data_IF_531270461399
#
_entry.id   IF_531270461399
#
_cell.length_a   1.000
_cell.length_b   1.000
_cell.length_c   1.000
_cell.angle_alpha   90.00
_cell.angle_beta   90.00
_cell.angle_gamma   90.00
#
_symmetry.space_group_name_H-M   'P 1'
#
loop_
_entity.id
_entity.type
_entity.pdbx_description
1 polymer ?
#
# COMPACT_ATOMS: atom_id res chain seq x y z
N UNK A 1 3.27 -5.81 -30.63
CA UNK A 1 2.70 -5.04 -29.30
C UNK A 1 1.61 -5.76 -28.74
N UNK A 2 2.02 -6.22 -26.76
CA UNK A 2 0.22 -6.19 -26.70
C UNK A 2 -0.68 -5.52 -26.68
N UNK A 3 -1.62 -6.11 -26.98
CA UNK A 3 -2.79 -5.13 -26.65
C UNK A 3 -3.11 -4.79 -25.65
N UNK A 4 -2.85 -3.52 -25.17
CA UNK A 4 -3.64 -3.58 -23.44
C UNK A 4 -4.58 -2.73 -23.43
N UNK A 5 -5.79 -2.64 -22.84
CA UNK A 5 -6.96 -2.85 -22.50
C UNK A 5 -6.79 -2.53 -20.76
N UNK A 6 -7.09 -0.77 -21.19
CA UNK A 6 -7.25 0.22 -19.76
C UNK A 6 -8.60 0.28 -19.39
N UNK A 7 -9.11 -0.16 -18.23
CA UNK A 7 -10.48 0.37 -17.56
C UNK A 7 -9.91 1.55 -16.38
N UNK A 8 -10.72 2.89 -16.73
CA UNK A 8 -10.10 4.02 -16.01
C UNK A 8 -11.53 4.30 -15.55
N UNK A 9 -11.23 5.10 -14.45
CA UNK A 9 -12.80 5.47 -13.64
C UNK A 9 -12.11 7.45 -13.38
N UNK A 10 -13.45 7.79 -13.85
CA UNK A 10 -13.27 9.65 -13.31
C UNK A 10 -14.40 10.29 -12.22
N UNK A 11 -13.05 10.28 -11.48
CA UNK A 11 -13.82 10.41 -10.06
C UNK A 11 -14.00 11.98 -9.58
N UNK A 12 -14.14 12.64 -11.06
CA UNK A 12 -14.17 14.09 -10.54
C UNK A 12 -15.72 14.03 -10.48
N UNK A 13 -16.49 15.65 -10.33
CA UNK A 13 -17.49 16.32 -10.00
C UNK A 13 -18.04 16.06 -11.40
N UNK A 14 -19.90 15.88 -11.13
CA UNK A 14 -20.25 15.94 -12.51
C UNK A 14 -20.55 17.27 -13.48
N UNK A 15 -20.04 18.63 -12.40
CA UNK A 15 -19.92 19.92 -13.20
C UNK A 15 -18.52 19.56 -14.09
N UNK A 16 -17.40 19.14 -13.48
CA UNK A 16 -15.82 19.03 -14.17
C UNK A 16 -15.92 18.27 -15.47
N UNK A 17 -16.73 17.13 -14.83
CA UNK A 17 -16.77 16.34 -15.88
C UNK A 17 -18.13 16.46 -17.57
N UNK A 18 -18.94 17.44 -16.93
CA UNK A 18 -19.70 18.15 -18.18
C UNK A 18 -18.62 19.31 -18.87
N UNK A 19 -17.96 20.38 -18.38
CA UNK A 19 -17.11 20.91 -19.11
C UNK A 19 -16.08 20.09 -20.28
N UNK A 20 -15.15 18.85 -19.59
CA UNK A 20 -14.50 18.17 -20.07
C UNK A 20 -14.21 16.85 -20.17
N UNK A 21 -14.24 16.22 -21.16
CA UNK A 21 -14.75 14.87 -21.04
C UNK A 21 -13.20 14.00 -20.68
N UNK A 22 -13.80 12.99 -19.80
CA UNK A 22 -12.56 12.41 -18.87
C UNK A 22 -12.18 11.57 -19.77
N UNK A 23 -12.35 11.02 -21.07
CA UNK A 23 -11.54 10.46 -22.24
C UNK A 23 -10.74 11.15 -22.90
N UNK A 24 -10.68 13.00 -22.52
CA UNK A 24 -9.96 13.18 -23.06
C UNK A 24 -8.81 13.71 -21.97
N UNK A 25 -8.78 13.33 -20.57
CA UNK A 25 -7.89 13.46 -20.02
C UNK A 25 -7.47 12.05 -19.45
N UNK A 26 -7.72 11.07 -20.25
CA UNK A 26 -6.79 9.71 -19.97
C UNK A 26 -4.98 10.40 -20.93
N UNK A 27 -4.00 9.71 -19.86
CA UNK A 27 -2.71 9.64 -20.23
C UNK A 27 -2.40 11.07 -19.97
N UNK A 28 -2.76 12.02 -19.39
CA UNK A 28 -2.57 13.42 -19.09
C UNK A 28 -2.65 13.47 -17.26
N UNK A 29 -2.37 12.88 -16.88
CA UNK A 29 -1.17 12.12 -15.27
C UNK A 29 -2.56 13.20 -14.34
N UNK A 30 -4.12 13.34 -15.00
CA UNK A 30 -5.15 13.94 -13.96
C UNK A 30 -5.19 13.08 -12.32
N UNK A 31 -4.95 13.39 -11.50
CA UNK A 31 -5.22 12.67 -10.26
C UNK A 31 -6.81 11.77 -9.81
N UNK A 32 -7.54 12.56 -10.60
CA UNK A 32 -8.63 11.98 -10.23
C UNK A 32 -9.77 11.10 -11.57
N UNK A 33 -8.27 10.77 -12.71
CA UNK A 33 -9.10 10.32 -13.92
C UNK A 33 -8.18 9.49 -14.14
N UNK A 34 -8.47 7.72 -13.25
CA UNK A 34 -7.19 7.09 -12.75
C UNK A 34 -7.72 5.69 -13.14
N UNK A 35 -6.22 4.85 -13.81
CA UNK A 35 -6.60 3.69 -13.63
C UNK A 35 -7.17 2.73 -12.81
N UNK A 36 -8.35 1.68 -12.87
CA UNK A 36 -8.27 0.96 -12.21
C UNK A 36 -8.15 -0.56 -13.05
N UNK A 37 -8.42 -0.62 -14.06
CA UNK A 37 -8.10 -2.71 -14.19
C UNK A 37 -6.77 -2.46 -15.58
N UNK A 38 -6.11 -3.33 -15.85
CA UNK A 38 -5.28 -3.36 -16.49
C UNK A 38 -5.36 -4.74 -17.08
N UNK A 39 -5.42 -4.96 -18.92
CA UNK A 39 -5.64 -6.18 -19.13
C UNK A 39 -4.23 -6.48 -20.19
N UNK A 40 -3.39 -6.93 -20.17
CA UNK A 40 -2.46 -6.98 -21.10
C UNK A 40 -2.70 -8.51 -21.95
N UNK A 41 -2.85 -8.65 -22.92
CA UNK A 41 -3.13 -9.20 -23.87
C UNK A 41 -1.56 -9.82 -24.61
N UNK A 42 -1.27 -11.15 -24.59
CA UNK A 42 0.49 -11.83 -24.86
C UNK A 42 -0.32 -12.60 -25.39
N UNK A 43 0.60 -12.82 -26.61
CA UNK A 43 0.63 -13.80 -27.92
C UNK A 43 2.25 -13.98 -28.56
N UNK A 44 3.13 -13.12 -27.90
CA UNK A 44 4.67 -13.35 -28.22
C UNK A 44 5.95 -13.23 -27.40
N UNK A 45 6.65 -14.02 -27.17
CA UNK A 45 7.78 -13.82 -26.34
C UNK A 45 8.82 -12.57 -27.24
N UNK A 46 9.30 -12.15 -26.92
CA UNK A 46 10.49 -11.38 -27.41
C UNK A 46 11.70 -11.70 -26.60
N UNK A 47 12.60 -12.61 -27.94
CA UNK A 47 13.96 -12.90 -27.43
C UNK A 47 14.79 -11.58 -27.49
N UNK A 48 16.39 -11.81 -27.06
CA UNK A 48 17.71 -10.89 -26.23
C UNK A 48 17.86 -10.23 -28.14
N UNK A 49 17.37 -11.06 -29.16
CA UNK A 49 17.89 -10.36 -30.97
C UNK A 49 16.90 -9.71 -31.11
N UNK A 50 15.77 -9.45 -30.43
CA UNK A 50 15.02 -8.80 -30.75
C UNK A 50 13.77 -9.60 -31.63
N UNK A 51 13.83 -10.83 -31.67
CA UNK A 51 12.74 -11.65 -32.69
C UNK A 51 11.40 -11.68 -32.02
N UNK A 52 10.45 -12.21 -32.36
CA UNK A 52 8.70 -12.71 -31.83
C UNK A 52 8.87 -13.86 -32.07
N UNK A 53 8.82 -14.70 -30.75
CA UNK A 53 8.50 -16.41 -31.04
C UNK A 53 6.89 -16.52 -30.59
N UNK A 54 5.77 -16.84 -31.10
CA UNK A 54 4.46 -17.00 -30.81
C UNK A 54 4.53 -18.51 -29.47
N UNK A 55 4.20 -17.53 -28.49
CA UNK A 55 3.46 -18.27 -27.47
C UNK A 55 3.13 -19.67 -28.06
N UNK A 56 3.10 -20.90 -26.70
CA UNK A 56 2.47 -21.58 -26.91
C UNK A 56 1.02 -21.86 -26.81
N UNK A 57 0.40 -20.69 -26.20
CA UNK A 57 -0.99 -20.34 -25.90
C UNK A 57 -0.97 -18.84 -26.07
N UNK A 58 -2.17 -18.11 -26.21
CA UNK A 58 -2.58 -17.23 -25.94
C UNK A 58 -2.65 -16.64 -24.33
N UNK A 59 -1.95 -15.55 -23.95
CA UNK A 59 -2.81 -15.69 -22.48
C UNK A 59 -3.05 -13.97 -21.99
N UNK A 60 -3.72 -14.00 -21.18
CA UNK A 60 -4.03 -12.30 -20.22
C UNK A 60 -2.97 -11.95 -19.16
N UNK A 61 -2.30 -11.42 -18.90
CA UNK A 61 -1.74 -10.68 -17.50
C UNK A 61 -2.69 -9.43 -17.17
N UNK A 62 -3.27 -9.69 -16.11
CA UNK A 62 -4.28 -8.76 -15.60
C UNK A 62 -4.04 -7.98 -14.44
N UNK A 63 -4.10 -6.99 -13.96
CA UNK A 63 -4.12 -6.60 -12.86
C UNK A 63 -4.71 -5.66 -12.32
N UNK A 64 -5.71 -5.75 -11.39
CA UNK A 64 -6.62 -4.47 -10.77
C UNK A 64 -6.22 -3.79 -9.86
N UNK A 65 -6.36 -2.92 -9.62
CA UNK A 65 -5.97 -2.11 -8.22
C UNK A 65 -7.27 -2.07 -7.04
N UNK A 66 -7.22 -3.09 -6.28
CA UNK A 66 -8.15 -2.88 -5.25
C UNK A 66 -8.21 -1.88 -4.64
N UNK A 67 -7.44 -0.84 -4.23
CA UNK A 67 -7.61 0.35 -3.28
C UNK A 67 -8.70 1.11 -3.98
N UNK A 68 -7.70 1.13 -5.46
CA UNK A 68 -8.70 1.85 -6.72
C UNK A 68 -10.03 1.63 -6.85
N UNK A 69 -10.07 0.91 -7.12
CA UNK A 69 -11.81 -0.17 -6.90
C UNK A 69 -12.92 0.25 -5.69
N UNK A 70 -11.88 0.06 -4.71
CA UNK A 70 -12.80 0.55 -3.46
C UNK A 70 -13.13 2.30 -3.73
N UNK A 71 -12.24 2.68 -3.74
CA UNK A 71 -12.47 4.59 -3.73
C UNK A 71 -13.46 4.50 -4.70
N UNK A 72 -13.29 4.01 -5.82
CA UNK A 72 -14.57 4.24 -6.92
C UNK A 72 -15.33 4.20 -6.86
N UNK A 73 -15.84 2.79 -6.43
CA UNK A 73 -16.94 2.41 -5.41
C UNK A 73 -17.72 3.10 -4.47
N UNK A 74 -17.09 3.77 -3.44
CA UNK A 74 -17.11 4.03 -2.30
C UNK A 74 -17.18 6.06 -2.62
N UNK A 75 -17.09 6.46 -3.78
CA UNK A 75 -17.35 7.73 -4.24
C UNK A 75 -16.25 8.75 -3.56
N UNK A 76 -15.25 8.22 -3.42
CA UNK A 76 -13.93 9.17 -2.60
C UNK A 76 -13.01 9.05 -3.84
N UNK A 77 -11.70 10.49 -3.31
CA UNK A 77 -11.39 10.31 -3.95
C UNK A 77 -9.63 10.45 -3.69
N UNK A 78 -9.51 9.29 -2.74
CA UNK A 78 -8.71 8.96 -2.17
C UNK A 78 -8.53 7.75 -1.35
N UNK A 79 -7.86 6.54 -2.23
CA UNK A 79 -8.00 5.35 -1.10
C UNK A 79 -7.53 5.29 0.28
N UNK A 80 -6.90 6.25 0.55
CA UNK A 80 -6.93 6.54 2.38
C UNK A 80 -8.50 7.02 2.91
N UNK A 81 -8.87 7.55 1.99
CA UNK A 81 -10.59 7.67 2.63
C UNK A 81 -11.68 6.73 2.81
N UNK A 82 -10.91 5.24 2.40
CA UNK A 82 -11.91 4.37 1.85
C UNK A 82 -11.79 3.77 3.60
N UNK A 83 -12.66 2.80 3.84
CA UNK A 83 -13.08 1.99 5.20
C UNK A 83 -11.74 0.82 4.72
N UNK A 84 -11.16 0.89 3.37
CA UNK A 84 -9.95 -0.09 3.73
C UNK A 84 -8.90 0.74 4.86
N UNK A 85 -8.77 2.06 4.87
CA UNK A 85 -7.37 2.40 5.32
C UNK A 85 -8.30 3.00 7.05
N UNK A 86 -9.60 3.43 6.70
CA UNK A 86 -10.01 4.38 8.19
C UNK A 86 -9.78 4.07 9.20
N UNK A 87 -10.14 2.70 9.31
CA UNK A 87 -10.19 2.42 10.73
C UNK A 87 -8.52 2.27 11.11
N UNK A 88 -7.42 1.89 9.95
CA UNK A 88 -6.10 2.00 10.74
C UNK A 88 -5.52 3.54 10.50
N UNK A 89 -5.76 4.46 10.18
CA UNK A 89 -5.64 5.98 10.13
C UNK A 89 -6.26 6.27 11.65
N UNK A 90 -7.31 6.35 12.12
CA UNK A 90 -7.80 6.49 12.90
C UNK A 90 -7.35 5.84 14.61
N UNK A 91 -6.66 4.54 14.36
CA UNK A 91 -6.11 3.62 15.19
C UNK A 91 -4.70 4.95 15.86
N UNK A 92 -3.84 4.91 14.61
CA UNK A 92 -2.77 5.69 14.44
C UNK A 92 -3.18 6.92 14.85
N UNK A 93 -3.71 8.20 15.11
CA UNK A 93 -4.13 9.10 14.98
C UNK A 93 -4.78 8.85 16.69
N UNK A 94 -5.03 8.07 17.15
CA UNK A 94 -5.68 8.15 18.42
C UNK A 94 -4.14 7.36 19.47
N UNK A 95 -3.16 6.97 19.22
CA UNK A 95 -2.24 6.30 19.33
C UNK A 95 -1.05 7.50 19.45
N UNK A 96 -1.11 8.74 18.39
CA UNK A 96 -0.21 9.46 18.47
C UNK A 96 -1.06 11.11 19.36
N UNK A 97 -1.88 10.81 19.46
CA UNK A 97 -2.63 12.01 19.77
C UNK A 97 -2.85 13.03 18.79
N UNK A 98 -3.00 12.67 17.80
CA UNK A 98 -2.54 13.80 16.31
C UNK A 98 -4.37 13.61 15.77
N UNK A 99 -4.54 14.13 15.10
CA UNK A 99 -5.81 14.18 13.84
C UNK A 99 -5.54 14.40 12.57
N UNK A 100 -5.99 13.45 11.88
CA UNK A 100 -5.95 13.01 10.21
C UNK A 100 -6.93 14.51 9.65
N UNK A 101 -5.88 14.99 8.96
CA UNK A 101 -6.61 16.07 7.94
C UNK A 101 -6.14 17.07 8.59
N UNK A 102 -5.41 17.67 9.45
CA UNK A 102 -5.05 18.88 10.30
C UNK A 102 -3.72 19.28 9.98
N UNK A 103 -2.79 18.19 9.72
CA UNK A 103 -1.12 18.42 9.30
C UNK A 103 -0.87 17.89 8.03
N UNK A 104 -0.40 18.08 7.29
CA UNK A 104 0.02 17.83 6.11
C UNK A 104 1.53 16.48 6.54
N UNK A 105 2.05 17.13 7.07
CA UNK A 105 3.44 15.65 7.30
C UNK A 105 2.89 14.76 8.49
N UNK A 106 1.56 15.06 9.31
CA UNK A 106 1.13 13.99 10.00
C UNK A 106 0.73 12.95 9.38
N UNK A 107 -0.28 13.52 8.16
CA UNK A 107 -0.82 12.59 7.46
C UNK A 107 -0.04 11.93 6.40
N UNK A 108 0.61 12.51 6.06
CA UNK A 108 1.89 11.73 5.01
C UNK A 108 2.41 10.41 6.02
N UNK A 109 2.47 10.78 7.06
CA UNK A 109 3.25 10.06 8.46
C UNK A 109 2.01 8.85 8.48
N UNK A 110 0.78 8.84 8.76
CA UNK A 110 -0.19 7.96 9.19
C UNK A 110 -0.61 7.37 7.85
N UNK A 111 -0.31 8.03 6.68
CA UNK A 111 -0.87 7.39 5.23
C UNK A 111 0.40 5.77 5.10
N UNK A 112 1.45 6.38 5.28
CA UNK A 112 2.72 5.32 4.87
C UNK A 112 2.39 4.31 6.20
N UNK A 113 2.39 4.53 7.11
CA UNK A 113 2.55 4.25 8.26
C UNK A 113 1.69 2.63 8.21
N UNK A 114 -0.17 2.85 7.87
CA UNK A 114 -1.15 2.47 7.35
C UNK A 114 -0.78 1.27 6.35
N UNK A 115 -0.35 2.11 5.24
CA UNK A 115 0.08 1.51 3.98
C UNK A 115 1.39 0.02 4.43
N UNK A 116 2.44 0.36 5.12
CA UNK A 116 3.41 -0.53 4.99
C UNK A 116 3.07 -1.84 5.88
N UNK A 117 2.13 -1.57 6.81
CA UNK A 117 2.06 -2.17 7.95
C UNK A 117 1.29 -3.64 7.07
N UNK A 118 0.28 -3.26 6.02
CA UNK A 118 -0.17 -4.17 5.86
C UNK A 118 0.38 -5.16 4.56
N UNK A 119 1.87 -4.19 4.04
CA UNK A 119 2.54 -4.85 2.98
C UNK A 119 3.69 -6.00 4.17
N UNK A 120 4.06 -5.52 5.55
CA UNK A 120 5.16 -6.29 6.25
C UNK A 120 3.95 -7.34 6.81
N UNK A 121 2.95 -7.41 7.24
CA UNK A 121 1.97 -8.20 7.73
C UNK A 121 2.04 -9.33 6.74
N UNK A 122 1.87 -9.43 5.77
CA UNK A 122 1.33 -9.85 4.65
C UNK A 122 2.80 -10.89 4.20
N UNK A 123 3.69 -9.94 4.23
CA UNK A 123 5.29 -10.63 3.79
C UNK A 123 5.14 -11.48 4.76
N UNK A 124 5.16 -11.54 5.97
CA UNK A 124 5.90 -12.18 6.93
C UNK A 124 4.33 -13.47 7.24
N UNK A 125 3.10 -13.22 6.99
CA UNK A 125 2.49 -14.24 7.14
C UNK A 125 2.92 -15.39 5.73
N UNK A 126 3.50 -14.87 4.68
CA UNK A 126 3.81 -15.47 3.88
C UNK A 126 4.74 -16.09 3.51
N UNK A 127 5.84 -16.02 4.72
CA UNK A 127 6.45 -16.27 5.32
C UNK A 127 8.50 -15.64 4.77
N UNK A 128 8.21 -14.39 4.60
CA UNK A 128 8.75 -13.30 3.84
C UNK A 128 9.56 -12.46 5.37
N UNK A 129 10.41 -13.24 6.21
CA UNK A 129 11.10 -12.29 7.30
C UNK A 129 11.95 -10.96 6.80
N UNK A 130 11.45 -9.88 7.79
CA UNK A 130 12.68 -9.24 7.62
C UNK A 130 14.44 -9.85 7.64
N UNK A 131 15.34 -8.78 6.92
CA UNK A 131 16.65 -9.53 6.77
C UNK A 131 17.61 -8.53 6.14
N UNK A 132 19.06 -8.91 6.22
CA UNK A 132 20.10 -8.31 5.90
C UNK A 132 20.27 -8.25 3.84
N UNK A 133 19.20 -9.49 3.28
CA UNK A 133 19.45 -9.63 2.01
C UNK A 133 17.67 -10.06 1.66
N UNK A 134 18.46 -10.10 0.28
CA UNK A 134 17.23 -10.54 -1.00
C UNK A 134 16.04 -9.70 -0.61
N UNK A 135 14.72 -10.51 -0.68
CA UNK A 135 13.18 -9.98 -0.19
C UNK A 135 13.21 -9.42 0.90
N UNK A 136 13.36 -9.95 2.17
CA UNK A 136 14.03 -9.66 3.19
C UNK A 136 14.47 -8.50 3.85
N UNK A 137 15.06 -7.88 2.55
CA UNK A 137 16.29 -6.26 3.15
C UNK A 137 15.02 -5.60 2.60
N UNK A 138 14.24 -5.96 1.81
CA UNK A 138 12.95 -4.89 1.18
C UNK A 138 12.05 -4.73 2.38
N UNK A 139 11.56 -6.07 2.92
CA UNK A 139 10.65 -5.75 3.80
C UNK A 139 11.19 -4.96 5.39
N UNK A 140 12.45 -5.07 5.30
CA UNK A 140 13.39 -4.74 6.51
C UNK A 140 12.95 -2.98 6.30
N UNK A 141 13.22 -2.56 5.03
CA UNK A 141 13.48 -1.27 4.27
C UNK A 141 12.18 -0.61 4.67
N UNK A 142 11.24 -1.32 3.95
CA UNK A 142 9.65 -0.73 4.33
C UNK A 142 9.23 -0.52 6.08
N UNK A 143 9.65 -1.48 6.62
CA UNK A 143 9.63 -1.43 8.44
C UNK A 143 10.19 -0.13 8.50
N UNK A 144 11.48 -0.16 8.44
CA UNK A 144 12.27 1.12 9.19
C UNK A 144 11.14 2.47 8.32
N UNK A 145 11.60 2.53 7.57
CA UNK A 145 10.68 3.72 6.67
C UNK A 145 9.45 4.26 7.84
N UNK A 146 8.46 3.52 8.33
CA UNK A 146 7.19 3.66 8.52
C UNK A 146 7.50 3.95 10.26
N UNK A 147 8.69 2.65 10.93
CA UNK A 147 9.14 3.62 12.10
C UNK A 147 9.41 5.10 11.82
N UNK A 148 10.73 5.29 11.07
CA UNK A 148 10.99 6.73 10.91
C UNK A 148 10.04 8.07 10.50
N UNK A 149 8.95 7.47 10.08
CA UNK A 149 7.58 8.12 9.64
C UNK A 149 7.11 8.33 11.20
N UNK A 150 6.70 7.77 11.70
CA UNK A 150 5.98 7.71 13.17
C UNK A 150 7.15 8.35 14.22
N UNK A 151 8.33 8.20 14.30
CA UNK A 151 9.37 8.78 15.18
C UNK A 151 9.48 10.29 15.07
N UNK A 152 9.68 10.50 13.72
CA UNK A 152 9.83 12.45 13.25
C UNK A 152 8.49 12.86 13.37
N UNK A 153 7.47 12.27 12.70
CA UNK A 153 6.12 13.20 12.55
C UNK A 153 5.06 13.17 13.72
N UNK A 154 5.03 11.89 14.25
CA UNK A 154 4.12 11.72 15.07
C UNK A 154 4.20 11.02 16.69
N UNK A 155 5.57 11.46 17.01
CA UNK A 155 6.34 11.45 18.55
C UNK A 155 6.05 10.04 18.84
N UNK A 156 6.42 8.80 18.02
CA UNK A 156 6.34 7.60 18.28
C UNK A 156 7.79 7.36 18.70
N UNK A 157 8.03 7.60 20.14
CA UNK A 157 9.75 7.52 20.20
C UNK A 157 10.03 6.02 21.16
N UNK A 158 9.14 5.13 21.04
CA UNK A 158 8.66 3.64 21.46
C UNK A 158 8.20 2.50 19.95
N UNK A 159 8.46 1.46 20.19
CA UNK A 159 7.95 0.46 18.97
C UNK A 159 6.05 0.74 19.73
N UNK A 160 5.87 0.69 18.32
CA UNK A 160 4.01 0.95 17.92
C UNK A 160 3.50 0.24 17.11
N UNK A 161 4.28 -0.01 16.03
CA UNK A 161 3.79 -0.57 14.87
C UNK A 161 2.91 -2.35 15.01
N UNK A 162 3.71 -2.83 15.37
CA UNK A 162 3.35 -4.18 16.48
C UNK A 162 1.88 -4.10 16.65
N UNK A 163 1.32 -3.29 17.57
CA UNK A 163 0.28 -2.64 18.36
C UNK A 163 -0.58 -2.36 17.17
N UNK A 164 -0.66 -1.69 16.02
CA UNK A 164 -1.67 -2.17 15.23
C UNK A 164 -2.06 -2.79 14.60
N UNK A 165 -1.32 -4.27 14.55
CA UNK A 165 -1.82 -5.45 13.51
C UNK A 165 -3.06 -6.18 14.32
N UNK A 166 -4.08 -5.56 15.72
CA UNK A 166 -4.77 -5.96 16.01
C UNK A 166 -6.25 -5.46 14.71
N UNK A 167 -5.67 -4.49 14.62
CA UNK A 167 -7.18 -3.07 13.80
C UNK A 167 -6.66 -3.87 12.31
N UNK A 168 -5.36 -4.55 11.79
CA UNK A 168 -5.34 -5.13 10.80
C UNK A 168 -6.38 -6.25 10.54
N UNK A 169 -5.99 -7.07 11.50
CA UNK A 169 -7.05 -8.16 11.61
C UNK A 169 -8.29 -7.90 11.59
N UNK A 170 -8.66 -7.24 12.33
CA UNK A 170 -10.56 -6.89 12.61
C UNK A 170 -11.03 -6.36 11.11
N UNK A 171 -9.64 -5.66 10.45
CA UNK A 171 -10.21 -5.13 9.24
C UNK A 171 -9.76 -5.93 7.91
N UNK A 172 -9.35 -7.05 7.73
CA UNK A 172 -8.65 -8.11 6.78
C UNK A 172 -8.46 -9.34 7.23
N UNK A 173 -9.04 -9.84 8.53
CA UNK A 173 -8.80 -11.04 9.17
C UNK A 173 -9.52 -12.02 8.64
N UNK A 174 -10.76 -11.55 8.56
CA UNK A 174 -11.98 -12.86 7.81
C UNK A 174 -11.48 -13.21 6.44
N UNK A 175 -11.16 -12.17 5.91
CA UNK A 175 -10.80 -12.61 4.33
C UNK A 175 -9.42 -13.33 4.25
N UNK A 176 -8.62 -13.09 5.21
CA UNK A 176 -7.51 -13.67 5.43
C UNK A 176 -7.19 -14.27 6.62
N UNK A 177 -7.69 -15.43 7.29
CA UNK A 177 -7.69 -16.26 8.02
C UNK A 177 -5.73 -16.75 8.75
N UNK A 178 -5.04 -16.77 7.71
CA UNK A 178 -3.70 -16.57 8.07
C UNK A 178 -2.82 -15.16 8.66
N UNK A 179 -3.47 -14.38 8.46
CA UNK A 179 -3.39 -13.51 9.35
C UNK A 179 -3.34 -13.30 10.89
N UNK A 180 -4.77 -14.20 10.86
CA UNK A 180 -5.03 -14.27 12.79
C UNK A 180 -4.23 -15.18 13.05
N UNK A 181 -4.01 -16.55 12.44
CA UNK A 181 -3.50 -17.98 13.07
C UNK A 181 -1.70 -17.52 13.25
N UNK A 182 -1.19 -16.23 12.32
CA UNK A 182 0.05 -15.97 12.57
C UNK A 182 0.15 -14.64 13.29
N UNK A 183 -0.90 -14.56 13.93
CA UNK A 183 -0.67 -13.56 14.84
C UNK A 183 0.78 -12.89 15.67
N UNK A 184 0.78 -13.71 16.60
CA UNK A 184 2.19 -13.97 17.82
C UNK A 184 3.09 -13.37 16.90
N UNK A 185 3.38 -14.33 15.50
CA UNK A 185 4.53 -14.67 15.07
C UNK A 185 4.89 -12.83 14.48
N UNK A 186 3.63 -12.53 13.37
CA UNK A 186 4.11 -11.29 13.21
C UNK A 186 4.29 -9.94 14.12
N UNK A 187 3.77 -10.08 15.32
CA UNK A 187 3.69 -9.17 16.50
C UNK A 187 5.18 -9.29 16.91
N UNK A 188 5.34 -10.10 16.83
CA UNK A 188 7.17 -10.24 17.37
C UNK A 188 8.22 -9.79 16.75
N UNK A 189 7.66 -10.59 15.22
CA UNK A 189 9.06 -10.08 14.58
C UNK A 189 8.97 -8.47 13.95
N UNK A 190 7.56 -7.69 13.90
CA UNK A 190 7.61 -6.70 14.18
C UNK A 190 8.39 -5.60 15.43
N UNK A 191 8.26 -6.02 16.65
CA UNK A 191 8.49 -5.36 17.34
C UNK A 191 9.55 -5.46 17.91
N UNK A 192 10.33 -6.57 17.33
CA UNK A 192 11.76 -6.68 17.66
C UNK A 192 12.59 -6.25 16.52
N UNK A 193 12.14 -5.63 15.05
CA UNK A 193 12.70 -5.26 14.30
C UNK A 193 12.87 -3.65 14.47
N UNK A 194 11.22 -2.71 14.85
CA UNK A 194 11.22 -1.53 15.89
C UNK A 194 12.25 -1.47 16.91
N UNK A 195 12.63 -2.63 17.48
CA UNK A 195 13.13 -1.93 18.94
C UNK A 195 14.78 -1.72 18.16
N UNK A 196 14.65 -2.81 17.79
CA UNK A 196 16.45 -2.48 17.10
C UNK A 196 16.43 -1.39 16.27
N UNK A 197 15.57 -1.22 15.67
CA UNK A 197 16.05 -0.07 14.41
C UNK A 197 15.84 1.17 15.63
N UNK A 198 15.39 1.09 16.53
CA UNK A 198 14.76 2.81 17.07
C UNK A 198 16.04 3.02 17.99
N UNK A 199 16.55 2.15 18.73
CA UNK A 199 18.05 2.48 18.99
C UNK A 199 19.35 2.92 18.03
N UNK A 200 19.20 2.37 17.47
CA UNK A 200 19.63 2.91 16.25
C UNK A 200 19.55 4.16 15.66
N UNK A 201 18.25 4.68 15.65
CA UNK A 201 17.60 5.91 15.18
C UNK A 201 18.33 6.98 16.50
N UNK A 202 18.06 6.63 17.60
CA UNK A 202 18.77 7.45 19.11
C UNK A 202 20.43 7.50 19.00
N UNK A 203 21.14 6.40 19.18
CA UNK A 203 22.34 6.62 18.33
C UNK A 203 22.70 7.66 17.45
N UNK A 204 22.15 7.49 15.81
CA UNK A 204 22.55 8.91 14.83
C UNK A 204 21.99 9.59 14.52
N UNK A 205 21.13 10.28 15.73
CA UNK A 205 20.73 11.86 15.70
C UNK A 205 21.54 12.18 16.87
N UNK A 206 22.12 11.84 17.86
CA UNK A 206 23.28 12.27 18.06
C UNK A 206 24.30 12.84 18.06
#
# INVERSE_FOLDING_TARGET
>A
FPYTTLFRSDLRPAEERAKISGRDLVNHDHPQVIEIWNLVFMQYNRKADGSLEPLPAKVIDTGMGFERLCMALQGKTSNYDTDVFQPMLKAIAAMSGTEYGKDKQQDIAMRVIADHIRTIAFSITDGQLPSNAKAGYVIRRILRRAVRYGYTFLGQKQAFMYKLLPVLIDNMGEAYPELVAQKTLIEKVIKEEEESFLRTLETGIR
#
